data_IF_720999428578
#
_entry.id   IF_720999428578
#
_cell.length_a   1.000
_cell.length_b   1.000
_cell.length_c   1.000
_cell.angle_alpha   90.00
_cell.angle_beta   90.00
_cell.angle_gamma   90.00
#
_symmetry.space_group_name_H-M   'P 1'
#
loop_
_entity.id
_entity.type
_entity.pdbx_description
1 polymer ?
#
# COMPACT_ATOMS: atom_id res chain seq x y z
N UNK A 1 -26.24 -2.92 -0.18
CA UNK A 1 -25.79 -4.68 0.05
C UNK A 1 -24.84 -4.42 1.41
N UNK A 2 -25.17 -5.74 1.84
CA UNK A 2 -24.90 -5.51 3.33
C UNK A 2 -23.41 -5.98 4.10
N UNK A 3 -22.67 -5.70 4.29
CA UNK A 3 -20.98 -6.00 4.36
C UNK A 3 -21.06 -7.35 4.38
N UNK A 4 -21.60 -8.20 5.23
CA UNK A 4 -21.73 -9.34 5.22
C UNK A 4 -21.93 -10.26 4.15
N UNK A 5 -22.28 -9.56 3.28
CA UNK A 5 -22.85 -10.64 1.91
C UNK A 5 -21.44 -10.13 0.80
N UNK A 6 -20.95 -9.21 0.98
CA UNK A 6 -20.22 -8.65 -0.04
C UNK A 6 -18.61 -9.46 0.23
N UNK A 7 -18.57 -10.11 2.31
CA UNK A 7 -17.69 -11.01 2.53
C UNK A 7 -18.11 -11.86 1.87
N UNK A 8 -19.17 -12.64 2.13
CA UNK A 8 -19.47 -14.25 1.39
C UNK A 8 -19.16 -14.67 -0.34
N UNK A 9 -19.25 -13.71 -0.49
CA UNK A 9 -19.41 -13.60 -2.10
C UNK A 9 -17.44 -13.66 -2.57
N UNK A 10 -16.86 -12.81 -1.33
CA UNK A 10 -15.80 -12.90 -1.81
C UNK A 10 -14.82 -14.09 -1.38
N UNK A 11 -15.36 -14.95 -0.29
CA UNK A 11 -14.76 -16.33 0.24
C UNK A 11 -15.40 -17.44 -0.64
N UNK A 12 -16.22 -16.94 -1.52
CA UNK A 12 -16.59 -18.04 -2.30
C UNK A 12 -15.49 -17.78 -4.09
N UNK A 13 -15.21 -16.37 -4.34
CA UNK A 13 -14.32 -16.15 -5.18
C UNK A 13 -13.32 -16.47 -4.76
N UNK A 14 -12.47 -17.02 -3.87
CA UNK A 14 -11.24 -17.64 -3.38
C UNK A 14 -11.46 -18.75 -3.27
N UNK A 15 -10.29 -19.32 -4.32
CA UNK A 15 -9.89 -20.97 -4.43
C UNK A 15 -9.85 -21.32 -2.72
N UNK A 16 -9.96 -22.44 -2.71
CA UNK A 16 -9.87 -23.11 -1.31
C UNK A 16 -8.39 -23.78 -0.86
N UNK A 17 -7.67 -23.02 -0.58
CA UNK A 17 -6.48 -23.28 0.38
C UNK A 17 -5.89 -24.90 0.45
N UNK A 18 -5.36 -25.18 -0.45
CA UNK A 18 -4.53 -26.80 -0.59
C UNK A 18 -4.68 -27.34 0.73
N UNK A 19 -4.47 -28.52 0.87
CA UNK A 19 -4.32 -29.50 2.12
C UNK A 19 -2.69 -28.57 2.60
N UNK A 20 -2.13 -28.48 1.60
CA UNK A 20 -0.41 -28.18 1.98
C UNK A 20 -0.73 -26.81 2.28
N UNK A 21 -1.14 -25.85 1.70
CA UNK A 21 -1.46 -24.44 1.92
C UNK A 21 -1.54 -24.05 3.82
N UNK A 22 -2.77 -25.42 4.01
CA UNK A 22 -2.84 -25.20 5.31
C UNK A 22 -2.75 -25.95 6.40
N UNK A 23 -1.42 -26.80 5.94
CA UNK A 23 -0.59 -27.09 7.12
C UNK A 23 0.61 -26.47 7.20
N UNK A 24 1.16 -25.48 5.92
CA UNK A 24 1.83 -24.80 6.27
C UNK A 24 1.66 -24.00 7.08
N UNK A 25 0.20 -22.98 7.08
CA UNK A 25 -0.11 -21.80 7.52
C UNK A 25 -0.39 -22.63 9.21
N UNK A 26 -0.88 -23.89 9.44
CA UNK A 26 -0.43 -24.11 11.09
C UNK A 26 0.66 -24.22 11.33
N UNK A 27 1.95 -24.81 10.67
CA UNK A 27 3.28 -24.87 11.07
C UNK A 27 3.42 -23.69 11.47
N UNK A 28 3.36 -22.10 10.72
CA UNK A 28 3.79 -20.90 10.97
C UNK A 28 3.18 -20.64 12.46
N UNK A 29 1.93 -21.06 12.60
CA UNK A 29 0.78 -20.68 13.44
C UNK A 29 1.32 -21.29 14.98
N UNK A 30 1.70 -22.22 14.85
CA UNK A 30 2.32 -22.78 15.82
C UNK A 30 3.33 -22.81 16.46
N UNK A 31 4.77 -22.30 15.29
CA UNK A 31 5.86 -21.72 16.04
C UNK A 31 5.22 -20.31 15.97
N UNK A 32 4.73 -19.78 15.55
CA UNK A 32 4.61 -18.39 16.37
C UNK A 32 4.17 -18.03 17.22
N UNK A 33 3.05 -18.86 18.34
CA UNK A 33 2.56 -19.53 19.40
C UNK A 33 3.49 -19.29 20.02
N UNK A 34 4.79 -20.48 19.95
CA UNK A 34 5.81 -21.30 21.01
C UNK A 34 6.81 -20.39 20.69
N UNK A 35 6.90 -19.38 19.98
CA UNK A 35 7.99 -18.28 20.54
C UNK A 35 7.36 -17.55 21.16
N UNK A 36 6.12 -17.04 20.62
CA UNK A 36 5.10 -16.62 21.81
C UNK A 36 5.57 -16.78 23.48
N UNK A 37 5.33 -17.66 23.69
CA UNK A 37 5.08 -18.70 24.83
C UNK A 37 6.60 -18.57 25.47
N UNK A 38 7.64 -18.89 24.78
CA UNK A 38 8.77 -18.31 25.09
C UNK A 38 9.75 -16.95 25.73
N UNK A 39 8.81 -16.14 24.82
CA UNK A 39 8.67 -14.34 25.39
C UNK A 39 8.43 -13.90 26.45
N UNK A 40 7.36 -14.56 27.21
CA UNK A 40 6.34 -14.29 28.41
C UNK A 40 7.24 -15.10 29.57
N UNK A 41 8.02 -14.04 29.89
CA UNK A 41 8.57 -15.05 31.68
C UNK A 41 7.76 -14.81 32.57
N UNK A 42 7.49 -15.83 32.98
CA UNK A 42 6.17 -16.39 34.32
C UNK A 42 6.39 -15.74 34.72
N UNK A 43 5.81 -14.44 35.44
CA UNK A 43 5.49 -13.77 36.83
C UNK A 43 4.89 -14.85 37.05
N UNK A 44 5.91 -15.63 38.01
CA UNK A 44 5.78 -16.56 39.30
C UNK A 44 5.68 -14.96 40.64
N UNK A 45 4.31 -14.88 40.68
CA UNK A 45 4.17 -14.33 42.53
C UNK A 45 4.42 -15.07 43.23
N UNK A 46 5.90 -14.94 44.14
CA UNK A 46 5.62 -15.68 45.42
C UNK A 46 6.40 -14.49 46.23
N UNK A 47 5.40 -14.34 46.92
CA UNK A 47 5.45 -13.80 48.43
C UNK A 47 6.13 -14.70 49.17
N UNK A 48 7.36 -13.94 50.24
CA UNK A 48 7.45 -14.25 51.23
C UNK A 48 8.61 -13.01 51.84
N UNK A 49 8.57 -13.04 52.92
CA UNK A 49 9.25 -11.70 54.26
C UNK A 49 10.77 -11.98 54.07
N UNK A 50 11.46 -10.86 54.65
CA UNK A 50 11.82 -10.75 55.67
C UNK A 50 12.26 -9.37 56.18
N UNK A 51 11.75 -8.71 57.34
CA UNK A 51 11.87 -7.49 58.17
C UNK A 51 13.27 -7.14 58.69
N UNK A 52 13.61 -6.16 58.35
CA UNK A 52 14.76 -5.18 59.55
C UNK A 52 14.40 -3.58 59.55
N UNK A 53 14.07 -2.55 59.35
CA UNK A 53 14.19 -2.36 61.43
C UNK A 53 15.35 -1.20 61.17
N UNK A 54 15.60 0.17 61.27
CA UNK A 54 16.39 0.72 61.56
C UNK A 54 16.95 2.69 61.34
N UNK A 55 16.07 3.32 61.79
CA UNK A 55 16.39 4.77 62.60
C UNK A 55 16.88 5.82 61.44
N UNK A 56 15.96 7.35 61.36
CA UNK A 56 17.33 8.20 61.59
C UNK A 56 18.07 8.99 60.43
N UNK A 57 17.55 10.11 59.85
CA UNK A 57 17.67 11.42 59.83
C UNK A 57 19.03 12.48 59.43
N UNK A 58 19.09 12.82 58.73
CA UNK A 58 19.64 13.94 58.45
C UNK A 58 20.15 13.87 56.82
N UNK A 59 20.14 15.38 56.01
CA UNK A 59 20.29 15.69 54.66
C UNK A 59 22.01 15.36 54.28
N UNK A 60 22.14 15.25 53.36
CA UNK A 60 23.26 15.52 52.57
C UNK A 60 23.03 15.40 50.94
N UNK A 61 23.09 16.63 49.97
CA UNK A 61 22.94 16.27 48.61
C UNK A 61 24.44 15.41 48.15
N UNK A 62 24.61 14.57 47.67
CA UNK A 62 25.46 13.68 46.54
C UNK A 62 24.96 13.46 44.90
N UNK A 63 25.67 14.10 43.90
CA UNK A 63 25.16 13.38 43.16
C UNK A 63 26.32 12.12 42.89
N UNK A 64 25.32 11.36 42.12
CA UNK A 64 26.38 9.88 41.96
C UNK A 64 25.59 9.66 40.81
N UNK A 65 26.54 9.58 39.68
CA UNK A 65 26.29 9.08 38.33
C UNK A 65 26.18 7.69 38.35
N UNK A 66 25.04 6.70 38.13
CA UNK A 66 25.16 5.01 37.95
C UNK A 66 25.18 5.36 36.90
N UNK A 67 26.57 4.51 36.62
CA UNK A 67 26.67 4.31 35.16
C UNK A 67 26.24 2.67 35.11
N UNK A 68 24.53 2.43 34.91
CA UNK A 68 24.38 1.08 34.67
C UNK A 68 24.76 0.34 33.49
N UNK A 69 26.01 -0.29 33.55
CA UNK A 69 26.07 -1.30 32.76
C UNK A 69 25.23 -1.68 31.85
N UNK A 70 24.91 -1.25 31.15
CA UNK A 70 23.70 -2.59 30.14
C UNK A 70 24.15 -3.41 29.71
N UNK A 71 23.85 -4.99 30.27
CA UNK A 71 24.21 -6.45 30.04
C UNK A 71 24.03 -6.47 28.30
N UNK A 72 25.21 -6.67 27.46
CA UNK A 72 25.63 -6.82 26.03
C UNK A 72 25.32 -8.12 25.85
N UNK A 73 23.69 -8.31 25.91
CA UNK A 73 22.81 -9.31 24.70
C UNK A 73 22.66 -8.58 23.42
N UNK A 74 22.79 -9.51 22.64
CA UNK A 74 22.59 -8.60 21.29
C UNK A 74 20.87 -9.38 21.15
N UNK A 75 20.19 -8.31 21.38
CA UNK A 75 18.00 -8.88 21.10
C UNK A 75 18.54 -8.73 19.73
N UNK A 76 17.54 -9.91 19.18
CA UNK A 76 17.78 -10.34 17.51
C UNK A 76 17.75 -8.72 16.82
N UNK A 77 17.95 -7.84 16.41
CA UNK A 77 18.02 -6.92 15.76
C UNK A 77 16.94 -7.53 14.24
N UNK A 78 15.84 -7.22 14.32
CA UNK A 78 14.75 -7.19 13.36
C UNK A 78 15.31 -6.12 12.76
N UNK A 79 16.32 -6.26 11.36
CA UNK A 79 16.55 -5.43 10.57
C UNK A 79 15.21 -4.58 10.52
N UNK A 80 15.03 -3.42 10.54
CA UNK A 80 13.95 -3.07 9.97
C UNK A 80 14.20 -2.28 8.63
N UNK A 81 13.86 -3.02 7.22
CA UNK A 81 14.36 -2.74 6.56
C UNK A 81 14.05 -1.10 6.15
N UNK A 82 15.07 -0.54 5.51
CA UNK A 82 14.64 0.64 5.04
C UNK A 82 13.79 0.73 3.78
N UNK A 83 13.02 2.38 3.60
CA UNK A 83 11.98 1.83 2.54
C UNK A 83 12.44 1.94 1.07
N UNK A 84 13.83 2.09 0.79
CA UNK A 84 14.46 1.65 0.02
C UNK A 84 14.72 -0.14 -0.48
N UNK A 85 14.79 -0.60 0.70
CA UNK A 85 14.73 -2.20 0.23
C UNK A 85 13.33 -2.77 0.42
N UNK A 86 12.24 -2.35 0.80
CA UNK A 86 11.12 -2.35 1.14
C UNK A 86 10.53 -2.42 -0.37
N UNK A 87 10.99 -0.76 -1.74
CA UNK A 87 10.34 -0.65 -2.39
C UNK A 87 11.33 -1.67 -3.36
N UNK A 88 12.53 -1.85 -3.52
CA UNK A 88 13.19 -2.67 -4.35
C UNK A 88 12.90 -4.23 -4.35
N UNK A 89 12.54 -4.61 -2.92
CA UNK A 89 11.88 -5.89 -2.90
C UNK A 89 10.57 -6.02 -3.34
N UNK A 90 9.83 -4.95 -3.51
CA UNK A 90 7.89 -4.85 -4.36
C UNK A 90 8.38 -5.03 -5.56
N UNK A 91 9.55 -4.03 -5.92
CA UNK A 91 10.12 -4.43 -7.86
C UNK A 91 10.51 -5.80 -8.40
N UNK A 92 11.28 -6.69 -7.05
CA UNK A 92 11.39 -8.06 -7.45
C UNK A 92 9.85 -8.86 -8.02
N UNK A 93 9.48 -8.45 -6.71
CA UNK A 93 8.02 -9.32 -6.54
C UNK A 93 7.30 -9.09 -7.68
N UNK A 94 7.33 -7.68 -7.89
CA UNK A 94 6.23 -7.33 -9.09
C UNK A 94 6.51 -7.77 -10.39
N UNK A 95 8.00 -7.86 -10.90
CA UNK A 95 8.76 -8.59 -12.31
C UNK A 95 8.11 -9.81 -12.01
N UNK A 96 8.29 -10.36 -10.87
CA UNK A 96 8.21 -12.10 -10.65
C UNK A 96 6.62 -12.14 -11.10
N UNK A 97 5.58 -11.28 -10.66
CA UNK A 97 3.89 -11.87 -10.86
C UNK A 97 3.55 -11.36 -12.30
N UNK A 98 4.49 -9.95 -12.82
CA UNK A 98 4.14 -9.93 -14.41
C UNK A 98 4.49 -10.82 -15.41
N UNK A 99 5.61 -11.35 -14.99
CA UNK A 99 6.02 -12.35 -15.86
C UNK A 99 5.27 -13.21 -16.98
N UNK A 100 4.82 -12.96 -17.64
CA UNK A 100 3.62 -13.77 -18.49
C UNK A 100 2.02 -13.26 -18.90
N UNK A 101 2.54 -11.31 -18.36
CA UNK A 101 1.09 -10.87 -18.87
C UNK A 101 0.90 -10.42 -20.12
N UNK A 102 0.32 -11.02 -21.01
CA UNK A 102 0.16 -10.43 -22.54
C UNK A 102 -0.18 -9.14 -23.24
N UNK A 103 0.72 -8.70 -23.55
CA UNK A 103 0.80 -7.55 -24.40
C UNK A 103 -0.81 -7.24 -25.07
N UNK A 104 -1.98 -6.35 -24.53
CA UNK A 104 -2.94 -5.94 -24.71
C UNK A 104 -3.11 -5.55 -26.28
N UNK A 105 -3.96 -5.60 -27.27
CA UNK A 105 -4.34 -5.26 -28.47
C UNK A 105 -4.92 -4.12 -28.43
N UNK A 106 -4.77 -3.39 -28.92
CA UNK A 106 -5.11 -1.47 -28.98
C UNK A 106 -6.68 -2.16 -29.36
N UNK A 107 -7.67 -3.07 -29.69
CA UNK A 107 -9.25 -2.97 -29.44
C UNK A 107 -9.56 -3.66 -28.39
N UNK A 108 -8.74 -4.28 -27.56
CA UNK A 108 -9.06 -4.56 -26.04
C UNK A 108 -9.18 -3.48 -24.75
N UNK A 109 -10.34 -3.76 -23.74
CA UNK A 109 -10.22 -2.88 -22.59
C UNK A 109 -9.19 -3.53 -21.42
N UNK A 110 -8.44 -2.78 -20.83
CA UNK A 110 -8.27 -2.61 -19.36
C UNK A 110 -9.20 -2.97 -18.16
N UNK A 111 -9.07 -4.02 -17.79
CA UNK A 111 -9.63 -4.37 -16.28
C UNK A 111 -9.23 -4.75 -15.00
N UNK A 112 -10.05 -3.31 -14.45
CA UNK A 112 -9.68 -3.65 -13.32
C UNK A 112 -10.46 -3.43 -11.99
N UNK A 113 -10.72 -4.59 -10.93
CA UNK A 113 -11.75 -4.61 -9.98
C UNK A 113 -10.64 -4.23 -8.94
N UNK A 114 -10.65 -2.63 -7.95
CA UNK A 114 -10.77 -2.21 -6.91
C UNK A 114 -11.42 -2.36 -5.12
N UNK A 115 -10.90 -2.38 -4.54
CA UNK A 115 -11.63 -2.29 -3.01
C UNK A 115 -10.86 -1.16 -3.11
N UNK A 116 -11.97 -0.16 -1.98
CA UNK A 116 -11.20 1.17 -1.30
C UNK A 116 -11.90 1.10 -0.04
N UNK A 117 -10.79 1.40 1.10
CA UNK A 117 -11.47 1.76 2.50
C UNK A 117 -11.31 3.01 2.65
N UNK A 118 -12.48 4.10 2.83
CA UNK A 118 -12.43 5.16 3.41
C UNK A 118 -12.35 5.30 4.80
N UNK A 119 -11.71 5.98 5.59
CA UNK A 119 -11.95 6.51 7.20
C UNK A 119 -11.80 7.87 7.37
N UNK A 120 -12.92 8.47 8.07
CA UNK A 120 -12.68 9.76 8.14
C UNK A 120 -11.77 10.35 8.81
N UNK A 121 -10.76 11.65 9.08
CA UNK A 121 -9.88 11.56 9.75
C UNK A 121 -10.59 12.51 11.18
N UNK A 122 -11.77 12.52 11.30
CA UNK A 122 -12.28 13.22 12.48
C UNK A 122 -13.33 12.16 13.18
N UNK A 123 -12.76 10.93 12.90
CA UNK A 123 -13.94 9.87 13.68
C UNK A 123 -15.32 9.70 12.60
N UNK A 124 -15.03 8.56 12.73
CA UNK A 124 -16.46 7.77 11.88
C UNK A 124 -16.48 6.44 11.47
N UNK A 125 -18.00 5.89 10.86
CA UNK A 125 -17.78 4.59 10.53
C UNK A 125 -17.05 4.80 9.23
N UNK A 126 -15.92 3.70 8.93
CA UNK A 126 -15.22 3.24 7.81
C UNK A 126 -16.26 2.75 6.84
N UNK A 127 -15.82 3.19 5.53
CA UNK A 127 -16.37 2.83 4.65
C UNK A 127 -15.77 2.11 3.57
N UNK A 128 -16.42 1.16 3.31
CA UNK A 128 -15.68 0.34 2.20
C UNK A 128 -16.52 0.17 0.84
N UNK A 129 -16.04 0.84 -0.52
CA UNK A 129 -16.70 0.19 -1.50
C UNK A 129 -15.98 -0.19 -2.78
N UNK A 130 -16.05 -0.86 -3.77
CA UNK A 130 -15.58 -1.68 -4.98
C UNK A 130 -15.95 -1.06 -6.15
N UNK A 131 -14.85 -0.51 -7.19
CA UNK A 131 -15.19 0.21 -7.76
C UNK A 131 -14.71 -0.61 -9.29
N UNK A 132 -15.29 -1.17 -10.52
CA UNK A 132 -14.72 -1.80 -11.46
C UNK A 132 -14.40 -0.82 -12.58
N UNK A 133 -13.41 -1.13 -13.70
CA UNK A 133 -12.84 -0.37 -14.87
C UNK A 133 -12.94 -0.78 -16.17
N UNK A 134 -13.32 -0.88 -16.99
CA UNK A 134 -12.86 -1.12 -18.44
C UNK A 134 -12.87 0.04 -19.06
N UNK A 135 -11.68 -0.28 -19.40
CA UNK A 135 -10.57 1.06 -20.23
C UNK A 135 -9.85 0.97 -21.61
N UNK A 136 -10.71 1.50 -22.75
CA UNK A 136 -9.95 1.50 -23.83
C UNK A 136 -7.84 1.54 -23.64
N UNK A 137 -7.87 0.29 -24.45
CA UNK A 137 -6.08 0.63 -24.48
C UNK A 137 -5.72 1.32 -25.08
N UNK A 138 -5.84 1.35 -26.09
CA UNK A 138 -5.59 2.93 -27.08
C UNK A 138 -6.05 4.36 -26.95
N UNK A 139 -7.30 4.36 -25.68
CA UNK A 139 -8.14 5.39 -25.80
C UNK A 139 -8.86 5.64 -27.05
N UNK A 140 -9.36 4.91 -28.02
CA UNK A 140 -9.99 5.35 -29.23
C UNK A 140 -11.58 4.77 -29.06
N UNK A 141 -11.90 3.83 -27.84
CA UNK A 141 -13.06 3.43 -28.18
C UNK A 141 -13.33 4.40 -26.70
N UNK A 142 -14.77 3.78 -26.30
CA UNK A 142 -15.56 4.56 -24.57
C UNK A 142 -14.99 3.54 -23.72
N UNK A 143 -14.77 4.41 -22.50
CA UNK A 143 -14.28 3.43 -21.29
C UNK A 143 -15.02 4.13 -20.48
N UNK A 144 -15.65 2.81 -19.53
CA UNK A 144 -16.23 1.99 -18.34
C UNK A 144 -15.61 2.43 -17.38
N UNK A 145 -16.76 3.22 -16.29
CA UNK A 145 -16.21 3.16 -14.98
C UNK A 145 -17.17 2.91 -13.91
N UNK A 146 -17.04 1.68 -13.01
CA UNK A 146 -18.09 1.69 -11.95
C UNK A 146 -17.89 1.96 -10.57
N UNK A 147 -18.35 3.05 -9.99
CA UNK A 147 -17.64 3.36 -8.91
C UNK A 147 -18.91 4.06 -7.89
N UNK A 148 -18.69 3.14 -6.46
CA UNK A 148 -20.17 3.80 -5.61
C UNK A 148 -21.67 3.82 -5.88
N UNK A 149 -21.67 2.51 -6.58
CA UNK A 149 -22.94 2.11 -7.66
C UNK A 149 -23.34 2.96 -8.44
N UNK A 150 -22.40 4.04 -8.82
CA UNK A 150 -22.70 4.68 -10.43
C UNK A 150 -22.07 4.01 -11.61
N UNK A 151 -23.01 4.46 -12.99
CA UNK A 151 -22.00 3.77 -14.31
C UNK A 151 -21.64 5.15 -14.31
N UNK A 152 -20.71 5.24 -15.11
CA UNK A 152 -19.63 6.50 -15.83
C UNK A 152 -19.35 6.10 -17.51
N UNK A 153 -19.37 6.40 -18.42
CA UNK A 153 -18.90 6.15 -19.32
C UNK A 153 -18.31 7.42 -20.34
N UNK A 154 -17.18 7.46 -20.44
CA UNK A 154 -16.11 8.40 -20.76
C UNK A 154 -15.75 8.09 -22.55
N UNK A 155 -16.49 9.13 -23.41
CA UNK A 155 -16.01 9.31 -24.10
C UNK A 155 -14.13 9.13 -24.55
N UNK A 156 -13.64 8.69 -25.82
CA UNK A 156 -12.38 8.56 -26.41
C UNK A 156 -11.30 9.75 -25.97
N UNK A 157 -12.31 10.80 -25.91
CA UNK A 157 -11.56 12.18 -26.18
C UNK A 157 -10.71 12.79 -24.86
N UNK A 158 -11.29 11.61 -23.76
CA UNK A 158 -10.94 12.25 -22.05
C UNK A 158 -9.79 11.55 -21.86
N UNK A 159 -9.42 10.18 -22.44
CA UNK A 159 -8.05 9.74 -22.47
C UNK A 159 -6.98 10.76 -22.25
N UNK A 160 -6.70 11.54 -23.24
CA UNK A 160 -5.75 12.59 -23.47
C UNK A 160 -5.57 13.36 -22.27
N UNK A 161 -4.84 12.34 -20.83
CA UNK A 161 -4.44 13.68 -19.97
C UNK A 161 -2.93 13.45 -19.96
N UNK A 162 -2.35 14.43 -19.19
CA UNK A 162 -1.52 15.24 -19.35
C UNK A 162 -0.28 13.96 -18.68
N UNK A 163 -0.78 13.76 -17.80
CA UNK A 163 -0.16 12.81 -17.15
C UNK A 163 -0.60 11.89 -15.94
N UNK A 164 -0.45 10.78 -15.90
CA UNK A 164 0.22 9.46 -16.73
C UNK A 164 -0.51 9.23 -17.94
N UNK A 165 -0.26 9.02 -19.26
CA UNK A 165 -0.42 8.83 -20.52
C UNK A 165 -1.35 7.33 -20.03
N UNK A 166 -2.90 7.38 -20.57
CA UNK A 166 -3.69 6.09 -20.30
C UNK A 166 -3.97 5.81 -21.33
N UNK A 167 -3.25 5.12 -22.37
CA UNK A 167 -2.98 4.74 -23.81
C UNK A 167 -1.81 3.62 -23.59
N UNK A 168 -2.03 2.42 -23.14
CA UNK A 168 -0.70 1.53 -23.49
C UNK A 168 0.47 1.73 -23.89
N UNK A 169 0.23 1.96 -25.20
CA UNK A 169 1.36 1.92 -26.41
C UNK A 169 2.07 3.43 -26.09
N UNK A 170 1.65 4.19 -24.93
CA UNK A 170 2.30 5.41 -24.70
C UNK A 170 3.00 5.26 -23.54
N UNK A 171 2.21 4.25 -22.46
CA UNK A 171 2.87 3.48 -21.30
C UNK A 171 3.87 3.03 -21.53
N UNK A 172 4.14 2.52 -22.61
CA UNK A 172 4.58 0.98 -23.25
C UNK A 172 6.07 2.18 -23.95
N UNK A 173 6.05 3.61 -23.60
CA UNK A 173 7.26 4.10 -24.46
C UNK A 173 8.46 4.71 -23.06
N UNK A 174 7.48 4.52 -22.50
CA UNK A 174 8.41 4.87 -20.90
C UNK A 174 9.09 4.47 -20.18
N UNK A 175 10.56 4.48 -19.94
CA UNK A 175 11.72 3.91 -19.29
C UNK A 175 11.31 2.89 -18.45
N UNK A 176 11.82 1.68 -18.60
CA UNK A 176 11.72 1.01 -17.52
C UNK A 176 13.18 0.67 -16.71
N UNK A 177 13.69 1.68 -16.94
CA UNK A 177 15.15 1.71 -16.08
C UNK A 177 15.05 3.22 -15.05
N UNK A 178 15.16 3.09 -13.81
CA UNK A 178 14.38 3.61 -12.78
C UNK A 178 15.13 4.61 -12.57
N UNK A 179 16.53 5.19 -13.05
CA UNK A 179 17.44 6.42 -13.19
C UNK A 179 16.84 7.33 -14.90
N UNK A 180 16.60 6.13 -15.71
CA UNK A 180 15.96 7.30 -17.00
C UNK A 180 14.32 7.47 -16.58
N UNK A 181 13.98 7.02 -15.88
CA UNK A 181 12.15 6.98 -15.56
C UNK A 181 12.12 8.20 -14.78
N UNK A 182 13.05 8.20 -13.66
CA UNK A 182 13.03 9.56 -12.64
C UNK A 182 13.54 10.93 -13.40
N UNK A 183 14.41 10.48 -14.29
CA UNK A 183 14.79 11.82 -14.75
C UNK A 183 13.65 12.74 -15.56
N UNK A 184 13.14 11.93 -16.09
CA UNK A 184 11.77 12.42 -16.66
C UNK A 184 11.03 13.75 -15.65
N UNK A 185 10.95 13.32 -14.64
CA UNK A 185 10.61 14.24 -13.25
C UNK A 185 11.28 15.50 -12.89
N UNK A 186 12.80 15.29 -12.85
CA UNK A 186 13.84 15.71 -12.47
C UNK A 186 14.58 17.07 -13.23
N UNK A 187 14.04 17.07 -14.83
CA UNK A 187 14.32 18.21 -15.75
C UNK A 187 15.03 19.65 -15.17
N UNK A 188 13.75 19.64 -14.22
CA UNK A 188 13.79 21.30 -13.28
C UNK A 188 14.91 21.26 -12.64
N UNK A 189 15.66 20.17 -11.59
CA UNK A 189 16.39 20.31 -10.45
C UNK A 189 15.43 20.92 -9.36
N UNK A 190 14.01 20.06 -9.51
CA UNK A 190 13.08 20.32 -8.40
C UNK A 190 13.33 19.26 -7.23
N UNK A 191 13.76 19.54 -6.22
CA UNK A 191 12.97 18.77 -4.59
C UNK A 191 12.32 17.64 -5.07
N UNK A 192 12.60 16.08 -4.90
CA UNK A 192 12.35 14.85 -5.19
C UNK A 192 10.81 14.72 -4.12
N UNK A 193 9.80 16.05 -4.28
CA UNK A 193 8.39 15.51 -3.66
C UNK A 193 7.44 16.03 -5.45
N UNK A 194 8.31 15.90 -6.30
CA UNK A 194 7.21 16.43 -7.61
C UNK A 194 7.45 15.18 -8.38
N UNK A 195 8.79 14.25 -8.73
CA UNK A 195 9.45 13.35 -8.65
C UNK A 195 8.43 12.06 -8.15
N UNK A 196 8.46 12.09 -6.48
CA UNK A 196 7.42 11.12 -5.67
C UNK A 196 6.24 11.54 -5.89
N UNK A 197 5.71 12.46 -6.21
CA UNK A 197 3.96 12.74 -6.67
C UNK A 197 3.94 12.04 -8.22
N UNK A 198 4.87 11.97 -9.05
CA UNK A 198 4.74 11.94 -10.67
C UNK A 198 4.50 10.23 -10.54
N UNK A 199 5.52 9.52 -9.77
CA UNK A 199 5.79 8.51 -9.90
C UNK A 199 4.73 7.71 -9.26
N UNK A 200 4.08 8.24 -8.24
CA UNK A 200 2.63 7.53 -7.44
C UNK A 200 1.35 7.76 -8.31
N UNK A 201 1.54 9.04 -9.39
CA UNK A 201 0.42 9.16 -10.22
C UNK A 201 0.32 8.21 -11.19
N UNK A 202 1.40 7.61 -11.13
CA UNK A 202 1.65 6.80 -12.69
C UNK A 202 1.72 5.14 -12.30
N UNK A 203 1.31 5.12 -10.70
CA UNK A 203 0.66 3.52 -10.41
C UNK A 203 -0.30 3.81 -9.89
N UNK A 204 -1.26 4.82 -9.93
CA UNK A 204 -2.70 5.44 -9.88
C UNK A 204 -3.21 4.95 -11.41
N UNK A 205 -2.93 6.00 -11.77
CA UNK A 205 -3.56 6.18 -13.26
C UNK A 205 -4.03 4.74 -14.02
N UNK A 206 -3.12 3.82 -14.46
CA UNK A 206 -3.00 2.68 -15.28
C UNK A 206 -3.47 2.07 -14.42
N UNK A 207 -4.59 1.24 -15.15
CA UNK A 207 -4.66 -0.24 -14.37
C UNK A 207 -4.09 -1.47 -14.78
N UNK A 208 -3.34 -1.49 -15.65
CA UNK A 208 -2.13 -2.52 -16.33
C UNK A 208 -0.93 -1.57 -16.20
N UNK A 209 0.22 -1.83 -15.93
CA UNK A 209 1.36 -1.24 -16.39
C UNK A 209 2.01 -2.30 -17.55
N UNK A 210 2.85 -1.66 -18.08
CA UNK A 210 3.55 -2.39 -19.09
C UNK A 210 4.47 -3.43 -18.76
N UNK A 211 5.34 -4.47 -18.67
CA UNK A 211 6.07 -5.34 -18.55
C UNK A 211 7.61 -4.29 -17.84
N UNK A 212 7.55 -4.66 -16.63
CA UNK A 212 8.54 -3.52 -16.08
C UNK A 212 8.75 -2.34 -15.60
N UNK A 213 7.33 -1.73 -15.98
CA UNK A 213 7.30 -0.17 -15.39
C UNK A 213 7.01 0.05 -14.61
N UNK A 214 5.57 -0.82 -13.53
CA UNK A 214 5.90 -0.68 -12.35
C UNK A 214 6.87 -0.73 -11.49
N UNK A 215 7.76 -1.91 -11.75
CA UNK A 215 8.78 -2.38 -10.85
C UNK A 215 9.63 -1.55 -10.98
N UNK A 216 10.11 -0.67 -11.97
CA UNK A 216 11.02 0.35 -12.23
C UNK A 216 10.41 1.72 -11.45
N UNK A 217 9.21 2.03 -11.59
CA UNK A 217 8.47 3.03 -11.19
C UNK A 217 9.12 2.76 -9.12
N UNK A 218 8.88 1.91 -8.60
CA UNK A 218 9.20 1.80 -7.34
C UNK A 218 10.70 1.66 -6.87
N UNK A 219 11.41 1.27 -8.24
CA UNK A 219 12.83 1.45 -8.17
C UNK A 219 13.36 2.87 -8.22
N UNK A 220 12.96 3.58 -9.02
CA UNK A 220 12.56 4.93 -9.06
C UNK A 220 12.32 5.79 -7.64
N UNK A 221 11.60 5.48 -7.04
CA UNK A 221 10.97 5.58 -5.24
C UNK A 221 12.00 5.30 -4.95
N UNK A 222 12.83 4.28 -4.56
CA UNK A 222 14.26 3.62 -3.85
C UNK A 222 15.23 4.93 -4.14
N UNK A 223 15.22 6.02 -5.45
CA UNK A 223 16.23 6.65 -5.34
C UNK A 223 16.22 7.57 -4.81
N UNK A 224 15.35 8.21 -4.74
CA UNK A 224 14.67 9.60 -3.68
C UNK A 224 14.92 9.46 -2.33
N UNK A 225 15.59 10.69 -2.12
CA UNK A 225 16.47 11.10 -0.60
C UNK A 225 15.39 11.27 0.39
N UNK A 226 15.25 10.82 1.28
CA UNK A 226 14.50 10.94 2.36
C UNK A 226 13.21 10.17 2.12
N UNK A 227 12.73 9.39 1.45
CA UNK A 227 11.50 8.51 1.73
C UNK A 227 11.46 7.62 2.93
N UNK A 228 10.42 7.73 3.56
CA UNK A 228 10.08 7.00 5.12
C UNK A 228 9.51 5.93 4.41
N UNK A 229 9.57 4.78 5.62
CA UNK A 229 8.34 4.24 5.81
C UNK A 229 7.28 4.48 6.75
N UNK A 230 6.07 4.68 6.64
CA UNK A 230 5.30 4.19 7.46
C UNK A 230 4.64 3.16 8.46
N UNK A 231 4.65 3.83 9.26
CA UNK A 231 4.20 2.47 10.44
C UNK A 231 2.74 1.93 10.34
N UNK A 232 2.51 0.29 10.38
CA UNK A 232 1.31 0.18 10.92
C UNK A 232 0.34 0.52 9.61
N UNK A 233 0.71 -0.07 8.37
CA UNK A 233 -0.58 0.43 7.41
C UNK A 233 -1.40 -0.66 7.47
N UNK A 234 -2.81 -0.42 6.60
CA UNK A 234 -3.69 -1.65 6.68
C UNK A 234 -4.47 -1.40 5.60
N UNK A 235 -4.15 -2.30 4.43
CA UNK A 235 -5.11 -2.20 2.84
C UNK A 235 -6.20 -2.40 3.57
N UNK A 236 -7.35 -2.14 2.43
CA UNK A 236 -8.88 -2.25 2.09
C UNK A 236 -9.30 -3.82 2.42
N UNK A 237 -8.40 -4.77 2.12
CA UNK A 237 -8.76 -5.83 2.35
C UNK A 237 -8.40 -6.09 4.08
N UNK A 238 -7.89 -5.65 4.96
CA UNK A 238 -7.47 -5.39 6.32
C UNK A 238 -6.16 -6.78 5.96
N UNK A 239 -5.37 -6.70 5.21
CA UNK A 239 -4.42 -7.29 5.58
C UNK A 239 -3.21 -5.68 5.52
N UNK A 240 -2.37 -6.55 6.68
CA UNK A 240 -1.42 -5.87 7.62
C UNK A 240 -0.30 -5.18 6.14
N UNK A 241 0.01 -3.93 6.19
CA UNK A 241 0.91 -3.47 5.23
C UNK A 241 1.86 -2.84 5.49
N UNK A 242 3.14 -2.56 4.24
CA UNK A 242 4.02 -1.27 5.08
C UNK A 242 3.96 0.05 3.49
N UNK A 243 3.55 1.58 4.55
CA UNK A 243 3.56 2.11 3.27
C UNK A 243 4.82 2.44 3.30
N UNK A 244 5.48 3.22 2.25
CA UNK A 244 6.01 4.22 1.69
C UNK A 244 5.80 5.71 1.40
N UNK A 245 6.27 7.06 2.16
CA UNK A 245 6.16 7.91 1.63
C UNK A 245 7.43 9.22 1.82
N UNK A 246 6.57 10.10 1.27
CA UNK A 246 7.85 11.05 0.98
C UNK A 246 7.68 12.19 1.72
N UNK A 247 8.67 12.96 2.82
CA UNK A 247 8.32 13.73 3.86
C UNK A 247 7.45 15.00 3.38
N UNK A 248 6.36 15.12 4.57
CA UNK A 248 5.33 16.15 4.46
C UNK A 248 4.48 15.50 3.63
N UNK A 249 4.24 14.36 2.98
CA UNK A 249 3.19 13.85 2.20
C UNK A 249 2.53 12.64 2.78
N UNK A 250 0.95 12.73 3.06
CA UNK A 250 -0.06 11.87 2.95
C UNK A 250 -0.35 10.80 2.26
N UNK A 251 0.36 10.63 1.31
CA UNK A 251 0.24 9.18 0.38
C UNK A 251 1.31 8.40 -0.18
N UNK A 252 1.35 7.37 -0.51
CA UNK A 252 2.02 6.66 -1.20
C UNK A 252 1.57 4.98 -1.12
N UNK A 253 2.74 4.28 -2.43
CA UNK A 253 2.73 3.14 -2.04
C UNK A 253 2.30 2.34 -0.90
N UNK A 254 1.99 1.17 -1.16
CA UNK A 254 1.50 0.07 0.31
C UNK A 254 1.45 -1.20 0.25
N UNK A 255 2.53 -1.65 0.98
CA UNK A 255 3.26 -3.33 0.63
C UNK A 255 2.77 -4.24 1.13
N UNK A 256 2.47 -5.63 0.68
CA UNK A 256 2.02 -6.50 1.99
C UNK A 256 3.55 -7.02 2.99
N UNK A 257 3.68 -7.39 3.95
CA UNK A 257 4.57 -6.76 5.06
C UNK A 257 5.59 -8.52 4.88
N UNK A 258 4.96 -9.40 4.12
CA UNK A 258 5.93 -11.11 4.43
C UNK A 258 6.19 -10.85 2.70
N UNK A 259 5.60 -10.36 1.65
CA UNK A 259 5.72 -10.96 0.44
C UNK A 259 6.43 -9.71 -0.26
N UNK A 260 6.36 -8.30 0.28
CA UNK A 260 6.29 -7.30 -0.26
C UNK A 260 5.35 -6.50 -2.08
N UNK A 261 4.67 -7.44 -1.85
CA UNK A 261 3.15 -7.60 -2.67
C UNK A 261 2.69 -6.23 -3.05
N UNK A 262 2.63 -5.38 -3.85
CA UNK A 262 1.77 -4.01 -4.30
C UNK A 262 0.55 -4.47 -3.64
N UNK A 263 0.15 -3.49 -2.19
CA UNK A 263 -1.47 -3.66 -2.25
C UNK A 263 -2.33 -2.57 -2.92
N UNK A 264 -1.77 -1.64 -3.20
CA UNK A 264 -2.06 -0.16 -3.22
C UNK A 264 -1.68 0.91 -2.93
N UNK A 265 -2.24 2.34 -3.36
CA UNK A 265 -2.07 3.60 -2.46
C UNK A 265 -2.89 3.75 -1.25
N UNK A 266 -2.17 4.08 -0.60
CA UNK A 266 -2.69 5.23 0.59
C UNK A 266 -2.79 6.88 0.01
N UNK A 267 -3.85 7.36 0.19
CA UNK A 267 -4.32 8.70 -0.41
C UNK A 267 -5.22 9.66 0.79
N UNK A 268 -5.30 10.72 0.85
CA UNK A 268 -6.41 11.69 1.96
C UNK A 268 -6.80 11.81 0.31
N UNK A 269 -8.81 12.17 1.17
CA UNK A 269 -9.21 12.89 0.05
C UNK A 269 -10.08 13.64 0.75
N UNK A 270 -11.33 14.35 0.23
CA UNK A 270 -12.72 15.19 0.97
C UNK A 270 -13.87 14.41 0.22
N UNK A 271 -15.42 14.40 1.37
CA UNK A 271 -16.40 14.32 0.76
C UNK A 271 -16.99 15.20 1.11
N UNK A 272 -17.78 15.73 -0.44
CA UNK A 272 -18.86 16.84 -0.07
C UNK A 272 -18.56 17.69 0.19
N UNK A 273 -16.80 18.01 -0.68
CA UNK A 273 -16.24 19.14 -0.47
C UNK A 273 -16.86 19.70 -2.00
N UNK A 274 -17.39 21.90 -2.41
CA UNK A 274 -17.95 22.11 -3.07
C UNK A 274 -16.76 23.00 -3.35
N UNK A 275 -16.93 23.54 -5.11
CA UNK A 275 -16.15 24.18 -5.62
C UNK A 275 -16.46 25.29 -5.30
N UNK A 276 -15.87 26.68 -4.65
CA UNK A 276 -16.09 28.26 -4.29
C UNK A 276 -14.89 28.81 -5.05
N UNK A 277 -15.22 29.80 -6.06
CA UNK A 277 -13.62 30.74 -6.38
C UNK A 277 -12.66 29.88 -7.03
N UNK A 278 -13.09 28.48 -7.32
CA UNK A 278 -11.95 27.34 -7.49
C UNK A 278 -11.38 26.78 -6.80
N UNK A 279 -11.48 26.72 -5.44
CA UNK A 279 -11.12 26.04 -4.73
C UNK A 279 -12.15 25.03 -3.76
N UNK A 280 -11.75 24.30 -3.88
CA UNK A 280 -12.23 23.05 -2.54
C UNK A 280 -12.79 23.61 -1.60
N UNK A 281 -14.28 23.88 -1.31
CA UNK A 281 -14.07 24.16 0.33
C UNK A 281 -15.30 23.29 1.17
N UNK A 282 -14.71 23.29 2.53
CA UNK A 282 -15.40 22.25 3.06
C UNK A 282 -15.72 20.84 2.95
N UNK A 283 -16.71 19.88 3.21
CA UNK A 283 -16.30 18.30 3.06
C UNK A 283 -15.54 17.69 4.22
N UNK A 284 -15.66 16.58 4.76
CA UNK A 284 -15.16 15.64 5.52
C UNK A 284 -14.04 15.07 5.05
N UNK A 285 -12.28 15.33 5.51
CA UNK A 285 -11.04 14.44 4.87
C UNK A 285 -11.55 12.92 5.56
N UNK A 286 -10.83 12.34 4.87
CA UNK A 286 -10.60 10.58 5.01
C UNK A 286 -8.91 10.30 4.53
N UNK A 287 -8.73 9.31 4.69
CA UNK A 287 -7.87 7.99 4.42
C UNK A 287 -8.39 7.39 3.87
N UNK A 288 -7.78 7.35 2.25
CA UNK A 288 -8.26 5.75 1.81
C UNK A 288 -7.77 4.94 1.05
N UNK A 289 -7.47 3.80 1.20
CA UNK A 289 -6.07 2.31 1.18
C UNK A 289 -7.00 2.10 -0.16
N UNK A 290 -6.61 1.62 -0.92
CA UNK A 290 -6.89 1.04 -2.15
C UNK A 290 -6.60 -0.62 -2.33
N UNK A 291 -6.76 -1.81 -2.46
CA UNK A 291 -6.95 -2.69 -2.63
C UNK A 291 -6.88 -3.06 -4.44
N UNK A 292 -6.20 -4.14 -5.08
CA UNK A 292 -6.68 -3.92 -6.16
C UNK A 292 -6.81 -6.07 -6.14
N UNK A 293 -8.07 -6.25 -6.74
CA UNK A 293 -8.71 -7.25 -6.52
C UNK A 293 -8.46 -8.13 -7.62
N UNK A 294 -8.72 -7.57 -9.06
CA UNK A 294 -8.36 -8.46 -9.92
C UNK A 294 -8.36 -7.12 -11.30
N UNK A 295 -7.24 -7.82 -12.02
CA UNK A 295 -6.64 -7.06 -13.62
C UNK A 295 -6.45 -7.94 -14.35
N UNK A 296 -6.78 -7.29 -15.49
CA UNK A 296 -6.89 -8.33 -16.89
C UNK A 296 -6.98 -7.72 -18.18
N UNK A 297 -6.63 -8.02 -19.36
CA UNK A 297 -7.00 -7.93 -20.60
C UNK A 297 -8.59 -8.48 -21.09
N UNK A 298 -9.23 -7.78 -21.50
CA UNK A 298 -10.56 -8.01 -21.57
C UNK A 298 -11.08 -7.76 -23.36
N UNK A 299 -11.79 -8.28 -23.82
CA UNK A 299 -12.54 -7.79 -25.15
C UNK A 299 -13.36 -6.58 -25.31
N UNK A 300 -14.14 -6.78 -24.10
CA UNK A 300 -15.38 -5.54 -24.35
C UNK A 300 -15.83 -5.44 -22.78
N UNK A 301 -16.41 -4.13 -22.84
CA UNK A 301 -17.56 -4.02 -21.62
C UNK A 301 -17.86 -4.77 -20.44
N UNK A 302 -17.99 -5.01 -19.95
CA UNK A 302 -18.70 -6.23 -18.68
C UNK A 302 -18.43 -7.31 -18.73
N UNK A 303 -16.99 -7.61 -19.38
CA UNK A 303 -16.26 -8.89 -19.44
C UNK A 303 -15.45 -8.82 -18.53
N UNK A 304 -14.90 -9.89 -17.76
CA UNK A 304 -14.36 -9.87 -16.51
C UNK A 304 -12.78 -11.18 -17.17
N UNK A 305 -11.77 -10.98 -16.71
CA UNK A 305 -10.82 -12.13 -16.88
C UNK A 305 -10.80 -12.95 -16.21
N UNK A 306 -10.55 -14.25 -16.79
CA UNK A 306 -10.46 -15.21 -16.34
C UNK A 306 -9.63 -15.70 -15.37
#
# INVERSE_FOLDING_TARGET
MDDLSALRELEAEVPALTGDARAAGRARLARAMAEEARRTPSRAVRRRLVLRAGLAATAAAAVAAVVVASDDRPAPRMTTLSAAQVLRRAADRTRAEGAGVPVPRGDQYLYAKEVSTRTPLKGGKRTTHTDEYWISVDGSRLSRYVYDGRTKDEPPSAHSVRWPPTEYAKLAELPTDPEKLLALFDASGSRGDAAYTDLCLLMRGPRVMPPGLQAAAFEALALLPGIVLDDDEVDALGRHGIGVSYPGMSFGPVFERSTYAYLGMRMEGVRGAKPVGGELKGGEKYTEVKGLVKSGVVDGIGQRPR
#
